data_IF_184955667986
#
_entry.id   IF_184955667986
#
_cell.length_a   1.000
_cell.length_b   1.000
_cell.length_c   1.000
_cell.angle_alpha   90.00
_cell.angle_beta   90.00
_cell.angle_gamma   90.00
#
_symmetry.space_group_name_H-M   'P 1'
#
loop_
_entity.id
_entity.type
_entity.pdbx_description
1 polymer ?
#
# COMPACT_ATOMS: atom_id res chain seq x y z
N UNK A 1 16.56 -19.74 -27.37
CA UNK A 1 15.58 -21.07 -26.45
C UNK A 1 16.18 -21.00 -24.89
N UNK A 2 17.65 -21.59 -24.48
CA UNK A 2 17.87 -21.11 -23.38
C UNK A 2 17.87 -20.03 -22.77
N UNK A 3 17.94 -18.84 -22.94
CA UNK A 3 18.03 -17.78 -22.21
C UNK A 3 16.41 -17.05 -21.76
N UNK A 4 15.41 -17.99 -22.93
CA UNK A 4 13.75 -17.63 -22.52
C UNK A 4 13.71 -18.56 -21.10
N UNK A 5 14.24 -19.79 -21.34
CA UNK A 5 13.85 -20.74 -19.88
C UNK A 5 14.25 -20.26 -19.24
N UNK A 6 15.63 -19.60 -19.02
CA UNK A 6 15.93 -18.55 -17.82
C UNK A 6 15.23 -17.79 -17.21
N UNK A 7 15.25 -16.86 -17.80
CA UNK A 7 14.00 -15.60 -17.21
C UNK A 7 12.59 -16.18 -16.84
N UNK A 8 12.09 -17.10 -17.41
CA UNK A 8 11.28 -17.76 -16.84
C UNK A 8 11.04 -18.19 -15.57
N UNK A 9 12.69 -18.92 -15.47
CA UNK A 9 12.63 -19.36 -14.30
C UNK A 9 12.56 -18.22 -13.13
N UNK A 10 13.35 -17.25 -13.06
CA UNK A 10 13.79 -16.09 -12.17
C UNK A 10 12.21 -15.30 -11.91
N UNK A 11 11.44 -15.29 -12.86
CA UNK A 11 10.20 -14.84 -13.04
C UNK A 11 8.85 -15.47 -12.38
N UNK A 12 9.52 -16.79 -12.21
CA UNK A 12 8.49 -18.15 -11.70
C UNK A 12 9.05 -17.71 -10.19
N UNK A 13 10.37 -17.78 -9.57
CA UNK A 13 10.87 -17.48 -8.39
C UNK A 13 10.36 -16.57 -7.85
N UNK A 14 10.75 -15.18 -8.68
CA UNK A 14 9.90 -13.58 -7.90
C UNK A 14 8.46 -13.99 -7.88
N UNK A 15 7.75 -14.37 -8.92
CA UNK A 15 6.10 -15.12 -8.28
C UNK A 15 5.84 -15.40 -7.28
N UNK A 16 6.41 -16.61 -7.00
CA UNK A 16 6.22 -17.46 -5.87
C UNK A 16 6.58 -16.53 -4.68
N UNK A 17 7.68 -15.53 -4.54
CA UNK A 17 8.54 -14.71 -3.37
C UNK A 17 7.53 -13.64 -2.94
N UNK A 18 6.61 -13.27 -4.17
CA UNK A 18 5.97 -12.31 -3.64
C UNK A 18 4.70 -12.87 -3.41
N UNK A 19 4.04 -13.96 -3.60
CA UNK A 19 2.57 -14.97 -3.52
C UNK A 19 3.29 -15.66 -1.68
N UNK A 20 4.70 -15.56 -1.24
CA UNK A 20 5.37 -15.71 -0.18
C UNK A 20 5.13 -15.05 0.58
N UNK A 21 5.19 -13.50 0.16
CA UNK A 21 5.16 -11.84 1.14
C UNK A 21 3.82 -11.83 1.37
N UNK A 22 3.15 -11.98 0.31
CA UNK A 22 1.22 -11.32 0.80
C UNK A 22 1.20 -12.46 1.22
N UNK A 23 1.25 -13.72 1.48
CA UNK A 23 0.76 -14.98 2.38
C UNK A 23 1.02 -14.74 3.95
N UNK A 24 1.70 -13.79 4.19
CA UNK A 24 3.01 -13.56 5.35
C UNK A 24 1.81 -12.21 6.22
N UNK A 25 1.39 -11.27 5.44
CA UNK A 25 0.74 -10.30 5.27
C UNK A 25 -0.63 -10.42 6.26
N UNK A 26 -0.93 -9.94 7.81
CA UNK A 26 -1.77 -9.91 8.64
C UNK A 26 -3.06 -9.15 7.52
N UNK A 27 -4.17 -9.57 7.43
CA UNK A 27 -5.09 -8.85 7.16
C UNK A 27 -5.89 -7.63 8.30
N UNK A 28 -5.86 -6.39 7.34
CA UNK A 28 -5.90 -5.70 8.26
C UNK A 28 -7.92 -5.76 8.39
N UNK A 29 -8.62 -5.40 9.44
CA UNK A 29 -9.92 -5.43 9.83
C UNK A 29 -10.33 -3.74 9.92
N UNK A 30 -11.24 -3.47 8.86
CA UNK A 30 -11.84 -1.97 8.91
C UNK A 30 -13.12 -1.90 9.37
N UNK A 31 -13.96 -1.56 10.50
CA UNK A 31 -14.98 -1.01 10.30
C UNK A 31 -15.68 0.18 9.95
N UNK A 32 -16.65 0.21 8.75
CA UNK A 32 -16.50 1.43 8.25
C UNK A 32 -18.44 1.40 8.72
N UNK A 33 -18.75 2.46 9.13
CA UNK A 33 -19.77 3.18 9.99
C UNK A 33 -20.40 4.37 9.29
N UNK A 34 -21.85 4.82 9.37
CA UNK A 34 -22.39 5.91 9.05
C UNK A 34 -23.80 5.41 8.24
N UNK A 35 -24.68 6.71 8.50
CA UNK A 35 -26.09 6.53 7.87
C UNK A 35 -25.49 6.67 6.18
N UNK A 36 -26.74 6.23 5.44
CA UNK A 36 -27.09 5.94 4.24
C UNK A 36 -26.43 7.75 3.44
N UNK A 37 -26.17 7.52 2.81
CA UNK A 37 -25.76 8.91 1.97
C UNK A 37 -24.66 9.16 2.47
N UNK A 38 -23.99 8.90 3.73
CA UNK A 38 -23.02 9.56 4.30
C UNK A 38 -21.52 9.64 3.77
N UNK A 39 -21.43 9.25 2.39
CA UNK A 39 -20.57 8.83 1.59
C UNK A 39 -19.40 7.58 1.45
N UNK A 40 -20.01 6.57 2.20
CA UNK A 40 -19.22 5.50 2.95
C UNK A 40 -18.41 4.90 1.75
N UNK A 41 -19.67 3.87 0.55
CA UNK A 41 -18.79 3.67 -0.57
C UNK A 41 -17.84 4.62 -1.60
N UNK A 42 -18.33 5.65 -1.47
CA UNK A 42 -17.26 6.94 -2.12
C UNK A 42 -16.29 6.62 -1.59
N UNK A 43 -15.94 6.74 -0.13
CA UNK A 43 -15.36 7.22 0.71
C UNK A 43 -13.75 5.60 0.39
N UNK A 44 -14.35 4.31 0.62
CA UNK A 44 -13.99 3.17 0.48
C UNK A 44 -13.14 2.94 -0.92
N UNK A 45 -14.45 3.39 -1.75
CA UNK A 45 -13.83 3.09 -3.31
C UNK A 45 -12.74 4.42 -3.55
N UNK A 46 -12.62 5.05 -3.09
CA UNK A 46 -11.43 6.08 -3.56
C UNK A 46 -10.14 6.52 -2.94
N UNK A 47 -10.42 5.46 -1.40
CA UNK A 47 -8.84 5.17 -0.37
C UNK A 47 -8.49 3.59 -0.59
N UNK A 48 -8.84 2.85 -1.53
CA UNK A 48 -8.89 1.23 -1.41
C UNK A 48 -8.75 0.87 -2.97
N UNK A 49 -7.64 0.34 -3.37
CA UNK A 49 -7.39 -0.11 -4.83
C UNK A 49 -8.60 -0.93 -5.36
N UNK A 50 -9.02 -0.84 -6.61
CA UNK A 50 -9.93 -1.62 -6.99
C UNK A 50 -11.59 -0.92 -6.17
N UNK A 51 -12.72 -1.79 -7.08
CA UNK A 51 -13.86 -1.70 -6.09
C UNK A 51 -14.37 -2.52 -5.75
N UNK A 52 -13.60 -2.95 -4.34
CA UNK A 52 -13.90 -4.02 -3.51
C UNK A 52 -15.10 -4.06 -3.03
N UNK A 53 -15.77 -3.38 -2.52
CA UNK A 53 -17.50 -3.09 -2.41
C UNK A 53 -18.42 -3.53 -3.30
N UNK A 54 -17.66 -4.15 -4.64
CA UNK A 54 -18.78 -4.38 -5.95
C UNK A 54 -18.27 -5.32 -6.56
N UNK A 55 -16.58 -5.89 -6.61
CA UNK A 55 -16.08 -6.88 -7.11
C UNK A 55 -16.04 -8.43 -5.53
N UNK A 56 -15.46 -7.98 -4.46
CA UNK A 56 -15.27 -8.70 -3.10
C UNK A 56 -16.16 -9.52 -2.97
N UNK A 57 -16.44 -10.72 -2.32
CA UNK A 57 -17.55 -11.34 -1.62
C UNK A 57 -17.99 -10.84 -0.68
N UNK A 58 -18.77 -10.46 -0.14
CA UNK A 58 -19.69 -10.21 0.53
C UNK A 58 -20.63 -11.30 1.28
N UNK A 59 -20.03 -11.34 2.72
CA UNK A 59 -20.57 -12.82 3.81
C UNK A 59 -21.49 -11.58 4.95
N UNK A 60 -22.45 -12.10 4.73
CA UNK A 60 -23.26 -11.70 6.03
C UNK A 60 -22.86 -11.77 7.79
N UNK A 61 -22.64 -11.19 8.40
CA UNK A 61 -21.84 -10.82 9.63
C UNK A 61 -23.44 -11.12 11.15
N UNK A 62 -23.90 -10.21 10.48
CA UNK A 62 -25.14 -10.06 11.31
C UNK A 62 -26.44 -9.47 9.96
N UNK A 63 -27.83 -8.77 10.59
CA UNK A 63 -28.30 -8.41 10.10
C UNK A 63 -28.08 -7.19 9.35
N UNK A 64 -27.24 -6.44 10.15
CA UNK A 64 -26.74 -5.14 9.21
C UNK A 64 -25.33 -5.23 9.32
N UNK A 65 -24.59 -5.62 8.90
CA UNK A 65 -22.95 -6.03 9.04
C UNK A 65 -22.85 -7.06 8.03
N UNK A 66 -22.25 -6.48 7.52
CA UNK A 66 -21.55 -7.28 5.77
C UNK A 66 -19.81 -7.23 5.90
N UNK A 67 -19.47 -8.20 6.05
CA UNK A 67 -17.87 -8.71 5.60
C UNK A 67 -17.56 -8.47 4.33
N UNK A 68 -16.65 -8.33 4.01
CA UNK A 68 -16.60 -7.75 2.14
C UNK A 68 -14.67 -7.93 2.17
N UNK A 69 -14.45 -9.08 1.50
CA UNK A 69 -13.06 -9.38 0.77
C UNK A 69 -12.68 -10.12 -0.41
N UNK A 70 -11.59 -9.64 -0.55
CA UNK A 70 -10.97 -9.67 -1.88
C UNK A 70 -9.43 -10.26 -2.10
N UNK A 71 -9.35 -11.16 -3.03
CA UNK A 71 -8.68 -12.42 -2.99
C UNK A 71 -7.25 -11.48 -3.01
N UNK A 72 -6.14 -11.79 -2.97
CA UNK A 72 -4.71 -10.98 -3.32
C UNK A 72 -5.11 -9.75 -2.74
N UNK A 73 -5.98 -9.17 -1.45
CA UNK A 73 -5.86 -8.21 -0.77
C UNK A 73 -6.04 -8.34 0.76
N UNK A 74 -4.78 -8.07 1.38
CA UNK A 74 -4.32 -8.18 2.89
C UNK A 74 -5.62 -7.14 3.55
N UNK A 75 -7.09 -7.10 3.28
CA UNK A 75 -7.68 -6.32 3.93
C UNK A 75 -9.35 -6.89 4.19
N UNK A 76 -9.76 -6.77 5.22
CA UNK A 76 -11.27 -7.06 5.81
C UNK A 76 -11.85 -5.98 5.61
N UNK A 77 -13.15 -5.55 5.07
CA UNK A 77 -13.94 -4.28 5.47
C UNK A 77 -15.17 -4.84 5.99
N UNK A 78 -15.81 -4.39 7.22
CA UNK A 78 -17.06 -4.53 7.81
C UNK A 78 -18.33 -3.12 7.24
N UNK A 79 -18.96 -3.62 6.29
CA UNK A 79 -19.60 -2.18 6.17
C UNK A 79 -21.23 -2.62 6.74
N UNK A 80 -21.36 -1.20 7.00
CA UNK A 80 -22.72 -1.41 7.98
C UNK A 80 -24.22 -1.13 6.89
N UNK A 81 -24.88 -1.83 6.94
CA UNK A 81 -26.01 -1.56 5.99
C UNK A 81 -27.55 -1.29 7.07
N UNK A 82 -28.09 0.29 6.75
CA UNK A 82 -29.41 0.52 7.32
C UNK A 82 -29.53 1.13 8.58
N UNK A 83 -28.31 2.42 8.94
CA UNK A 83 -28.39 3.09 9.89
C UNK A 83 -29.67 4.19 9.81
N UNK A 84 -30.61 4.01 8.71
CA UNK A 84 -31.88 4.83 8.15
C UNK A 84 -33.22 4.48 8.93
N UNK A 85 -33.09 3.43 9.69
CA UNK A 85 -34.42 3.16 10.57
C UNK A 85 -34.62 4.17 11.06
N UNK A 86 -36.00 4.03 11.81
CA UNK A 86 -36.66 4.70 12.93
C UNK A 86 -36.08 4.57 13.95
N UNK A 87 -36.02 5.51 14.81
CA UNK A 87 -35.31 5.92 15.85
C UNK A 87 -35.01 4.88 17.02
N UNK A 88 -36.26 3.70 16.85
CA UNK A 88 -36.14 2.64 17.99
C UNK A 88 -35.17 1.53 17.23
N UNK A 89 -35.20 1.29 15.84
CA UNK A 89 -34.63 0.54 15.15
C UNK A 89 -33.28 0.55 14.49
N UNK A 90 -32.73 2.32 14.86
CA UNK A 90 -31.17 2.94 14.89
C UNK A 90 -30.71 2.22 16.14
N UNK A 91 -31.38 2.78 17.30
CA UNK A 91 -30.88 2.09 18.51
C UNK A 91 -30.08 0.79 18.82
N UNK A 92 -31.28 -0.12 17.90
CA UNK A 92 -30.64 -2.07 18.43
C UNK A 92 -29.49 -1.83 17.42
N UNK A 93 -29.49 -1.27 15.80
CA UNK A 93 -28.39 -1.65 15.12
C UNK A 93 -27.18 -0.52 15.96
N UNK A 94 -27.54 0.31 16.68
CA UNK A 94 -26.06 0.66 17.01
C UNK A 94 -25.94 0.05 18.28
N UNK A 95 -26.61 -0.87 19.43
CA UNK A 95 -25.87 -1.84 19.90
C UNK A 95 -25.59 -3.25 19.38
N UNK A 96 -25.89 -3.55 18.33
CA UNK A 96 -25.73 -4.49 17.12
C UNK A 96 -24.14 -4.14 16.83
N UNK A 97 -23.77 -3.38 16.40
CA UNK A 97 -22.04 -2.63 15.74
C UNK A 97 -21.49 -2.76 17.41
N UNK A 98 -21.65 -2.14 18.61
CA UNK A 98 -20.91 -1.63 19.74
C UNK A 98 -20.70 -3.62 20.24
N UNK A 99 -21.64 -4.21 20.19
CA UNK A 99 -21.43 -5.88 20.81
C UNK A 99 -20.45 -6.52 19.57
N UNK A 100 -20.54 -6.01 18.40
CA UNK A 100 -19.48 -6.61 16.75
C UNK A 100 -18.63 -6.27 17.57
N UNK A 101 -18.36 -4.80 17.70
CA UNK A 101 -16.83 -4.20 17.97
C UNK A 101 -16.24 -4.85 19.35
N UNK A 102 -16.82 -5.01 19.94
CA UNK A 102 -16.84 -6.01 21.21
C UNK A 102 -16.16 -7.49 21.29
N UNK A 103 -17.11 -8.08 20.06
CA UNK A 103 -17.06 -9.52 20.37
C UNK A 103 -15.09 -10.11 19.30
N UNK A 104 -15.60 -8.80 18.54
CA UNK A 104 -13.71 -9.11 17.49
C UNK A 104 -13.06 -8.49 18.59
N UNK A 105 -12.71 -7.87 19.57
CA UNK A 105 -11.56 -7.43 20.56
C UNK A 105 -11.73 -8.70 21.23
N UNK A 106 -13.00 -9.42 21.87
CA UNK A 106 -12.65 -10.13 22.74
C UNK A 106 -11.93 -11.56 21.99
N UNK A 107 -12.15 -11.63 20.75
CA UNK A 107 -11.96 -12.82 19.64
C UNK A 107 -10.32 -12.58 19.71
N UNK A 108 -9.55 -11.85 20.25
CA UNK A 108 -7.62 -11.85 20.41
C UNK A 108 -7.53 -10.81 18.89
N UNK A 109 -5.96 -11.00 19.05
CA UNK A 109 -5.24 -9.86 18.05
C UNK A 109 -5.53 -10.28 16.67
N UNK A 110 -5.32 -11.32 16.48
CA UNK A 110 -5.90 -11.58 15.16
C UNK A 110 -7.47 -11.50 14.17
N UNK A 111 -8.28 -11.28 15.20
CA UNK A 111 -9.81 -11.27 14.82
C UNK A 111 -9.65 -9.51 15.26
N UNK A 112 -9.19 -8.81 16.09
CA UNK A 112 -9.63 -7.30 16.82
C UNK A 112 -9.58 -6.32 15.13
N UNK A 113 -10.70 -5.40 15.64
CA UNK A 113 -10.49 -4.23 14.42
C UNK A 113 -9.57 -3.38 14.24
N UNK A 114 -8.33 -3.18 13.01
CA UNK A 114 -7.50 -2.48 13.17
C UNK A 114 -7.94 -0.95 13.54
N UNK A 115 -8.79 -0.74 12.64
CA UNK A 115 -9.90 0.77 12.19
C UNK A 115 -11.20 0.62 12.26
N UNK A 116 -11.73 1.67 12.85
CA UNK A 116 -13.16 1.78 12.90
C UNK A 116 -13.31 3.75 12.02
N UNK A 117 -13.89 3.12 10.85
CA UNK A 117 -13.76 4.80 10.40
C UNK A 117 -15.81 5.09 10.27
N UNK A 118 -15.97 6.07 10.98
CA UNK A 118 -17.35 6.85 11.66
C UNK A 118 -17.15 7.96 10.47
N UNK A 119 -17.87 7.75 9.45
CA UNK A 119 -18.40 8.50 8.37
C UNK A 119 -19.55 9.33 8.68
N UNK A 120 -19.41 10.82 8.83
CA UNK A 120 -20.22 11.50 9.08
C UNK A 120 -20.39 12.75 7.74
N UNK A 121 -21.55 12.93 7.61
CA UNK A 121 -21.50 13.88 6.08
C UNK A 121 -21.52 15.23 6.31
N UNK A 122 -20.38 15.78 6.21
CA UNK A 122 -19.78 17.41 6.15
C UNK A 122 -21.19 18.40 6.77
N UNK A 123 -21.83 18.11 5.36
CA UNK A 123 -22.78 18.95 5.25
C UNK A 123 -23.72 18.71 5.10
N UNK A 124 -24.29 17.82 6.25
CA UNK A 124 -25.32 18.10 7.35
C UNK A 124 -25.66 18.75 8.96
N UNK A 125 -24.22 18.96 8.77
CA UNK A 125 -23.54 20.17 9.83
C UNK A 125 -23.90 19.65 11.12
N UNK A 126 -24.37 18.49 11.68
CA UNK A 126 -25.05 18.02 12.61
C UNK A 126 -24.61 16.74 12.59
N UNK A 127 -24.26 16.28 14.77
CA UNK A 127 -24.04 14.67 15.18
C UNK A 127 -25.57 14.88 15.87
N UNK A 128 -25.68 13.26 15.71
CA UNK A 128 -27.08 12.99 16.48
C UNK A 128 -26.38 12.29 18.08
N UNK A 129 -26.97 12.86 19.10
CA UNK A 129 -26.98 12.29 20.58
C UNK A 129 -26.32 10.58 20.49
N UNK A 130 -27.09 9.27 20.13
CA UNK A 130 -27.04 8.33 19.27
C UNK A 130 -25.42 7.86 18.67
N UNK A 131 -25.21 8.91 18.16
CA UNK A 131 -23.85 9.01 17.23
C UNK A 131 -22.83 9.42 17.74
N UNK A 132 -22.77 10.55 18.93
CA UNK A 132 -21.72 10.58 19.45
C UNK A 132 -21.32 9.49 21.19
N UNK A 133 -22.48 8.86 21.35
CA UNK A 133 -22.51 7.43 22.75
C UNK A 133 -22.21 7.00 21.57
N UNK A 134 -22.52 6.09 20.59
CA UNK A 134 -21.67 4.66 20.30
C UNK A 134 -20.64 5.31 19.67
N UNK A 135 -20.09 6.23 18.92
CA UNK A 135 -18.41 6.88 19.30
C UNK A 135 -17.64 7.16 20.33
N UNK A 136 -18.35 7.09 21.53
CA UNK A 136 -17.35 7.23 22.74
C UNK A 136 -17.61 5.79 23.38
N UNK A 137 -19.13 4.95 23.08
CA UNK A 137 -18.17 3.53 23.73
C UNK A 137 -17.34 2.86 22.72
N UNK A 138 -17.24 2.99 21.12
CA UNK A 138 -16.24 1.97 20.37
C UNK A 138 -15.01 2.96 20.34
N UNK A 139 -15.12 3.80 20.66
CA UNK A 139 -13.14 4.37 21.40
C UNK A 139 -12.84 4.04 22.54
N UNK A 140 -13.66 3.06 23.11
CA UNK A 140 -12.68 2.35 25.09
C UNK A 140 -11.92 1.74 24.67
N UNK A 141 -12.15 0.76 23.14
CA UNK A 141 -11.30 -0.40 23.28
C UNK A 141 -11.08 -0.52 21.89
N UNK A 142 -11.30 0.56 20.84
CA UNK A 142 -10.63 1.11 19.30
C UNK A 142 -10.35 2.04 18.86
N UNK A 143 -9.89 1.96 17.86
CA UNK A 143 -9.19 3.30 17.47
C UNK A 143 -9.80 3.61 16.29
N UNK A 144 -11.01 4.95 16.73
CA UNK A 144 -12.05 5.23 15.52
C UNK A 144 -11.24 6.81 15.23
N UNK A 145 -11.77 6.82 13.57
CA UNK A 145 -11.39 8.19 13.16
C UNK A 145 -12.47 8.46 12.41
N UNK A 146 -13.23 9.58 12.80
CA UNK A 146 -14.15 10.50 12.87
C UNK A 146 -13.84 11.17 10.97
N UNK A 147 -14.54 10.27 10.16
CA UNK A 147 -14.01 10.89 8.55
C UNK A 147 -15.28 11.47 8.51
N UNK A 148 -14.77 13.08 7.82
CA UNK A 148 -16.02 14.12 7.94
C UNK A 148 -16.08 13.97 6.09
N UNK A 149 -17.00 13.52 5.75
CA UNK A 149 -17.30 13.14 3.93
C UNK A 149 -18.12 14.50 3.62
N UNK A 150 -17.41 14.77 1.98
CA UNK A 150 -18.35 15.56 1.60
C UNK A 150 -17.67 17.03 1.94
N UNK A 151 -16.43 16.66 2.26
CA UNK A 151 -15.51 18.29 2.95
C UNK A 151 -15.60 19.24 2.13
N UNK A 152 -16.74 20.51 1.93
CA UNK A 152 -15.96 21.10 0.56
C UNK A 152 -16.23 23.12 0.81
N UNK A 153 -17.28 23.14 2.30
CA UNK A 153 -17.67 24.26 2.17
C UNK A 153 -17.29 25.22 3.81
N UNK A 154 -17.00 26.49 3.46
CA UNK A 154 -17.05 27.21 5.18
C UNK A 154 -17.52 26.75 6.46
N UNK A 155 -18.91 26.42 6.17
CA UNK A 155 -20.17 25.56 7.35
C UNK A 155 -19.29 24.24 7.69
N UNK A 156 -18.98 23.16 6.63
CA UNK A 156 -18.02 22.11 7.17
C UNK A 156 -16.90 22.31 8.10
N UNK A 157 -15.93 23.50 7.82
CA UNK A 157 -14.84 23.72 8.68
C UNK A 157 -15.20 23.87 10.12
N UNK A 158 -16.18 24.65 10.42
CA UNK A 158 -17.02 25.33 11.54
C UNK A 158 -16.95 24.23 12.19
N UNK A 159 -18.00 23.08 11.99
CA UNK A 159 -18.09 21.83 11.77
C UNK A 159 -17.40 20.75 12.35
N UNK A 160 -16.16 20.96 11.48
CA UNK A 160 -15.00 20.22 11.68
C UNK A 160 -14.41 20.49 13.19
N UNK A 161 -14.49 22.22 13.57
CA UNK A 161 -13.68 22.77 14.85
C UNK A 161 -14.81 22.11 16.11
N UNK A 162 -16.03 22.32 15.49
CA UNK A 162 -17.49 21.61 16.54
C UNK A 162 -16.99 20.23 17.28
N UNK A 163 -16.88 19.27 16.07
CA UNK A 163 -16.63 17.76 16.37
C UNK A 163 -15.10 17.47 17.13
N UNK A 164 -14.31 18.29 17.00
CA UNK A 164 -13.22 18.44 17.55
C UNK A 164 -13.10 19.04 18.97
N UNK A 165 -13.79 19.47 18.98
CA UNK A 165 -13.93 19.87 20.56
C UNK A 165 -15.15 19.17 21.52
N UNK A 166 -15.54 18.12 20.92
CA UNK A 166 -16.56 16.98 21.97
C UNK A 166 -16.03 16.30 22.43
N UNK A 167 -16.42 16.15 24.20
CA UNK A 167 -15.48 15.00 25.04
C UNK A 167 -16.81 13.37 24.41
N UNK A 168 -16.08 12.76 23.15
CA UNK A 168 -16.73 11.86 22.73
C UNK A 168 -15.45 10.34 22.97
N UNK A 169 -14.49 10.61 23.54
CA UNK A 169 -13.24 9.74 24.31
C UNK A 169 -12.36 9.78 23.01
N UNK A 170 -11.55 9.09 22.57
CA UNK A 170 -9.66 8.80 22.18
C UNK A 170 -10.50 8.99 20.60
N UNK A 171 -10.19 9.94 19.92
CA UNK A 171 -10.96 9.49 18.16
C UNK A 171 -9.50 10.67 17.32
N UNK A 172 -9.67 10.19 16.21
CA UNK A 172 -8.97 11.08 15.23
C UNK A 172 -10.09 11.71 14.51
N UNK A 173 -9.64 12.86 13.45
CA UNK A 173 -11.18 13.16 12.42
C UNK A 173 -9.89 13.42 11.25
N UNK A 174 -10.28 13.17 10.37
CA UNK A 174 -10.31 13.72 8.85
C UNK A 174 -11.06 14.10 7.75
N UNK A 175 -10.89 15.30 7.35
CA UNK A 175 -11.73 15.75 6.39
C UNK A 175 -11.84 15.24 5.24
N UNK A 176 -12.96 14.89 4.11
CA UNK A 176 -12.24 14.09 2.78
C UNK A 176 -13.51 14.64 2.06
N UNK A 177 -13.05 15.10 1.29
CA UNK A 177 -13.49 15.01 -0.62
C UNK A 177 -13.31 13.77 -1.10
N UNK A 178 -13.94 12.67 -0.90
CA UNK A 178 -13.31 11.43 -1.69
C UNK A 178 -13.61 11.48 -3.13
N UNK A 179 -14.40 12.52 -4.36
CA UNK A 179 -14.25 12.79 -5.98
C UNK A 179 -14.30 14.26 -5.80
N UNK A 180 -13.87 14.09 -7.05
CA UNK A 180 -14.19 15.79 -7.67
C UNK A 180 -15.75 16.19 -7.48
N UNK A 181 -16.09 17.57 -6.66
CA UNK A 181 -17.43 17.83 -6.95
C UNK A 181 -17.30 19.14 -8.51
N UNK A 182 -18.47 18.82 -8.68
CA UNK A 182 -18.72 19.65 -10.12
C UNK A 182 -19.97 20.47 -9.46
N UNK A 183 -19.64 21.63 -9.53
CA UNK A 183 -20.45 22.68 -8.65
C UNK A 183 -21.06 23.50 -10.11
N UNK A 184 -20.75 23.80 -11.26
CA UNK A 184 -21.25 24.32 -12.34
C UNK A 184 -20.18 23.93 -13.56
N UNK A 185 -20.46 24.34 -14.55
CA UNK A 185 -19.55 23.74 -15.88
C UNK A 185 -17.77 23.94 -16.01
N UNK A 186 -17.54 25.01 -14.98
CA UNK A 186 -16.26 25.94 -14.75
C UNK A 186 -15.54 25.77 -13.39
N UNK A 187 -16.13 25.96 -12.53
CA UNK A 187 -16.08 25.61 -11.27
C UNK A 187 -16.11 23.91 -10.33
N UNK A 188 -15.09 23.60 -10.25
CA UNK A 188 -14.63 21.92 -9.89
C UNK A 188 -13.89 22.23 -8.68
N UNK A 189 -14.72 21.80 -7.80
CA UNK A 189 -13.93 21.55 -6.32
C UNK A 189 -12.82 20.03 -6.42
N UNK A 190 -11.33 19.75 -5.79
CA UNK A 190 -10.75 18.69 -6.35
C UNK A 190 -11.23 18.14 -5.61
N UNK A 191 -10.89 16.55 -5.68
CA UNK A 191 -10.85 15.85 -4.67
C UNK A 191 -9.97 16.19 -2.78
N UNK A 192 -9.72 15.64 -1.79
CA UNK A 192 -9.03 15.94 -0.93
C UNK A 192 -9.02 15.70 0.37
N UNK A 193 -8.01 15.55 1.34
CA UNK A 193 -7.72 14.63 2.26
C UNK A 193 -7.86 13.15 2.25
N UNK A 194 -7.43 12.53 1.40
CA UNK A 194 -7.43 11.45 1.34
C UNK A 194 -6.16 11.01 1.62
N UNK A 195 -4.96 11.67 1.73
CA UNK A 195 -3.77 11.31 1.78
C UNK A 195 -3.60 11.95 3.41
N UNK A 196 -4.39 12.62 4.09
CA UNK A 196 -4.59 12.81 5.09
C UNK A 196 -5.10 11.35 6.41
N UNK A 197 -6.17 11.09 5.71
CA UNK A 197 -6.86 10.24 6.22
C UNK A 197 -6.33 8.43 5.99
N UNK A 198 -5.33 8.56 5.07
CA UNK A 198 -3.91 7.45 4.88
C UNK A 198 -3.44 7.84 5.95
N UNK A 199 -2.56 8.83 6.10
CA UNK A 199 -1.74 8.52 7.38
C UNK A 199 -2.07 8.48 8.91
N UNK A 200 -3.05 9.40 8.75
CA UNK A 200 -4.07 9.37 10.29
C UNK A 200 -4.36 8.17 10.84
N UNK A 201 -4.62 6.70 9.42
CA UNK A 201 -5.07 5.52 9.50
C UNK A 201 -3.77 3.97 9.59
N UNK A 202 -3.00 5.02 8.95
CA UNK A 202 -1.14 4.40 9.46
C UNK A 202 -0.60 4.58 10.81
N UNK A 203 -0.63 6.04 11.14
CA UNK A 203 -0.37 6.36 12.34
C UNK A 203 -0.80 5.68 13.99
N UNK A 204 -2.10 5.31 13.34
CA UNK A 204 -3.04 4.98 14.32
C UNK A 204 -3.22 3.30 14.18
N UNK A 205 -2.33 2.32 13.32
CA UNK A 205 -2.52 1.25 12.87
C UNK A 205 -1.38 0.78 13.98
N UNK A 206 -1.56 -0.40 14.22
CA UNK A 206 0.00 -1.18 15.09
C UNK A 206 0.94 -1.67 13.73
N UNK A 207 1.87 -1.67 14.03
CA UNK A 207 3.22 -1.37 12.56
C UNK A 207 3.20 -2.95 11.64
N UNK A 208 2.31 -4.28 12.39
CA UNK A 208 1.89 -5.22 11.50
C UNK A 208 0.97 -5.33 10.72
N UNK A 209 0.60 -4.51 10.75
CA UNK A 209 -1.05 -3.72 9.67
C UNK A 209 -0.56 -2.78 8.59
N UNK A 210 0.74 -2.47 8.83
CA UNK A 210 1.02 -0.69 8.40
C UNK A 210 1.45 -1.25 6.75
N UNK A 211 1.68 -2.47 6.55
CA UNK A 211 1.90 -2.98 5.47
C UNK A 211 0.85 -3.40 4.50
N UNK A 212 0.34 -4.44 5.66
CA UNK A 212 -1.67 -4.54 4.90
C UNK A 212 -1.73 -3.44 4.15
N UNK A 213 -2.35 -2.88 5.10
CA UNK A 213 -2.82 -1.43 4.94
C UNK A 213 -2.57 -0.41 3.70
N UNK A 214 -1.31 -0.47 3.78
CA UNK A 214 -0.22 -0.09 2.18
C UNK A 214 -0.27 -0.78 1.48
N UNK A 215 -0.18 -2.01 1.76
CA UNK A 215 -0.81 -2.37 0.42
C UNK A 215 -2.16 -2.45 -0.39
N UNK A 216 -3.43 -2.09 0.41
CA UNK A 216 -4.54 -2.63 0.14
C UNK A 216 -4.78 -1.07 -0.46
N UNK A 217 -4.38 0.31 0.39
CA UNK A 217 -4.68 1.75 0.09
C UNK A 217 -4.25 1.81 -1.47
N UNK A 218 -4.57 2.39 -2.34
CA UNK A 218 -4.04 3.50 -3.58
C UNK A 218 -4.01 4.99 -3.68
N UNK A 219 -4.66 5.70 -2.47
CA UNK A 219 -4.84 7.10 -2.49
C UNK A 219 -3.31 7.76 -2.45
N UNK A 220 -2.84 7.23 -1.68
CA UNK A 220 -1.58 7.80 -1.50
C UNK A 220 -0.28 6.92 -2.09
N UNK A 221 -0.44 7.36 -3.34
CA UNK A 221 0.76 6.43 -3.97
C UNK A 221 2.63 7.17 -3.24
N UNK A 222 2.77 8.27 -2.98
CA UNK A 222 3.65 8.99 -2.36
C UNK A 222 4.54 8.49 -1.13
N UNK A 223 3.03 7.98 -0.11
CA UNK A 223 3.46 7.22 0.86
C UNK A 223 3.75 5.45 0.61
N UNK A 224 3.31 4.99 -0.24
CA UNK A 224 4.22 3.91 -0.69
C UNK A 224 5.53 3.77 -1.12
N UNK A 225 5.51 4.59 -1.51
CA UNK A 225 7.30 4.89 -2.22
C UNK A 225 8.22 4.88 -1.15
N UNK A 226 7.23 5.82 0.02
CA UNK A 226 8.20 5.85 1.41
C UNK A 226 8.63 4.78 1.90
N UNK A 227 7.22 4.20 2.35
CA UNK A 227 7.59 3.04 3.43
C UNK A 227 8.27 1.86 2.25
N UNK A 228 8.49 1.59 0.85
CA UNK A 228 8.80 0.82 0.14
C UNK A 228 10.57 1.12 0.39
N UNK A 229 10.75 2.03 -0.15
CA UNK A 229 12.48 2.99 0.14
C UNK A 229 12.84 2.75 1.75
N UNK A 230 12.01 2.71 2.62
CA UNK A 230 12.47 2.41 4.04
C UNK A 230 12.57 0.77 4.32
N UNK A 231 11.99 0.16 3.42
CA UNK A 231 12.03 -1.04 3.24
C UNK A 231 13.42 -1.55 2.85
N UNK A 232 13.68 -1.21 1.52
CA UNK A 232 14.57 -1.15 0.76
C UNK A 232 16.03 -1.38 1.16
N UNK A 233 15.87 0.01 2.57
CA UNK A 233 17.23 0.24 3.03
C UNK A 233 18.03 -0.83 4.03
N UNK A 234 16.69 -1.70 4.39
CA UNK A 234 17.64 -2.89 5.16
C UNK A 234 18.40 -3.77 4.54
N UNK A 235 17.89 -3.89 3.04
CA UNK A 235 18.54 -4.58 2.11
C UNK A 235 19.48 -4.32 1.55
N UNK A 236 19.60 -3.04 1.37
CA UNK A 236 21.11 -2.12 1.10
C UNK A 236 22.11 -1.76 2.04
N UNK A 237 21.74 -1.77 3.31
CA UNK A 237 22.41 -1.84 4.46
C UNK A 237 22.90 -3.56 4.63
N UNK A 238 22.20 -4.56 4.80
CA UNK A 238 22.72 -5.80 4.72
C UNK A 238 23.70 -6.44 3.20
N UNK A 239 23.54 -5.83 2.32
CA UNK A 239 24.39 -6.15 0.89
C UNK A 239 25.74 -5.26 1.34
N UNK A 240 25.45 -3.89 1.99
CA UNK A 240 27.21 -3.75 2.64
C UNK A 240 27.79 -4.86 3.40
N UNK A 241 27.25 -4.80 4.57
CA UNK A 241 27.50 -6.48 5.06
C UNK A 241 28.01 -7.57 4.35
N UNK A 242 27.29 -8.23 3.18
CA UNK A 242 27.12 -9.22 2.64
C UNK A 242 29.00 -8.99 1.94
N UNK A 243 28.94 -8.22 1.48
CA UNK A 243 30.55 -7.37 0.56
C UNK A 243 31.87 -7.24 1.29
N UNK A 244 31.53 -7.36 2.39
CA UNK A 244 33.11 -7.76 3.61
C UNK A 244 33.32 -9.17 3.38
N UNK A 245 32.34 -10.04 3.21
CA UNK A 245 33.12 -11.34 3.22
C UNK A 245 33.22 -11.84 1.31
N UNK A 246 34.64 -12.15 1.42
CA UNK A 246 35.19 -12.75 -0.03
C UNK A 246 34.22 -13.38 -0.25
N UNK A 247 32.62 -13.28 -1.30
CA UNK A 247 32.12 -14.01 -2.01
C UNK A 247 32.77 -13.99 -3.23
N UNK A 248 33.35 -14.92 -4.18
CA UNK A 248 33.49 -14.93 -5.65
C UNK A 248 32.54 -14.47 -6.54
N UNK A 249 33.15 -14.24 -7.49
CA UNK A 249 32.00 -13.90 -8.78
C UNK A 249 31.12 -14.87 -8.98
N UNK A 250 31.45 -16.08 -8.68
CA UNK A 250 31.15 -17.42 -8.98
C UNK A 250 29.84 -17.47 -8.59
N UNK A 251 29.42 -16.58 -7.33
CA UNK A 251 28.24 -16.49 -6.26
C UNK A 251 27.16 -15.83 -6.40
N UNK A 252 27.09 -15.24 -7.58
CA UNK A 252 25.19 -14.96 -8.28
C UNK A 252 24.39 -15.22 -7.40
N UNK A 253 24.64 -17.00 -6.83
CA UNK A 253 23.85 -17.44 -5.99
C UNK A 253 23.13 -16.93 -4.66
N UNK A 254 23.94 -15.88 -4.32
CA UNK A 254 23.86 -15.00 -2.86
C UNK A 254 22.92 -14.10 -3.46
N UNK A 255 23.40 -13.06 -4.19
CA UNK A 255 22.74 -12.01 -4.40
C UNK A 255 21.55 -11.97 -5.23
N UNK A 256 21.32 -12.82 -6.13
CA UNK A 256 20.07 -12.88 -6.99
C UNK A 256 19.12 -13.19 -5.79
N UNK A 257 19.09 -14.43 -4.91
CA UNK A 257 18.07 -14.63 -3.88
C UNK A 257 17.45 -13.32 -3.43
N UNK A 258 18.75 -12.26 -2.98
CA UNK A 258 18.63 -11.29 -1.95
C UNK A 258 17.66 -9.94 -2.83
N UNK A 259 18.19 -9.82 -4.00
CA UNK A 259 17.70 -9.02 -5.23
C UNK A 259 15.87 -9.02 -5.19
N UNK A 260 15.95 -10.75 -5.42
CA UNK A 260 14.24 -11.42 -5.75
C UNK A 260 13.18 -11.18 -4.62
N UNK A 261 13.81 -11.08 -3.36
CA UNK A 261 13.16 -11.09 -2.02
C UNK A 261 13.08 -9.67 -1.88
N UNK A 262 13.84 -8.53 -1.87
CA UNK A 262 13.90 -7.36 -2.34
C UNK A 262 12.69 -6.53 -3.15
N UNK A 263 12.54 -7.24 -3.97
CA UNK A 263 11.70 -6.74 -5.00
C UNK A 263 10.28 -7.40 -4.57
N UNK A 264 10.30 -8.55 -4.10
CA UNK A 264 9.16 -9.43 -3.99
C UNK A 264 8.58 -8.24 -2.77
N UNK A 265 9.25 -7.90 -1.58
CA UNK A 265 8.82 -7.18 -0.73
C UNK A 265 8.27 -5.74 -0.71
N UNK A 266 8.94 -4.84 -2.16
CA UNK A 266 8.71 -3.67 -2.51
C UNK A 266 7.49 -3.57 -3.47
N UNK A 267 6.84 -5.15 -3.84
CA UNK A 267 5.85 -5.19 -4.94
C UNK A 267 5.03 -5.54 -3.87
N UNK A 268 4.90 -6.35 -2.62
CA UNK A 268 3.79 -6.56 -1.43
C UNK A 268 3.25 -5.45 -0.78
N UNK A 269 4.42 -4.52 -0.76
CA UNK A 269 3.78 -3.15 -0.08
C UNK A 269 3.55 -1.61 -1.09
N UNK A 270 3.48 -2.04 -2.07
CA UNK A 270 2.59 -1.41 -2.98
C UNK A 270 1.43 -2.09 -3.55
N UNK A 271 1.20 -3.55 -2.98
CA UNK A 271 -0.09 -4.50 -3.84
C UNK A 271 -0.30 -4.46 -5.10
N UNK A 272 0.85 -3.90 -6.28
CA UNK A 272 0.66 -4.16 -7.46
C UNK A 272 -0.25 -5.94 -7.94
N UNK A 273 -1.22 -5.70 -8.45
CA UNK A 273 -1.43 -6.64 -8.97
C UNK A 273 -0.24 -7.14 -10.55
N UNK A 274 1.10 -8.26 -10.40
CA UNK A 274 1.30 -8.46 -11.52
C UNK A 274 1.06 -10.19 -11.83
N UNK A 275 1.54 -10.30 -12.92
CA UNK A 275 1.57 -11.48 -13.52
C UNK A 275 2.77 -12.12 -14.08
N UNK A 276 3.21 -13.24 -13.80
CA UNK A 276 4.30 -14.31 -14.29
C UNK A 276 5.09 -13.51 -15.61
N UNK A 277 4.09 -13.17 -16.87
CA UNK A 277 4.17 -12.49 -18.22
C UNK A 277 4.90 -11.02 -18.02
N UNK A 278 4.80 -10.17 -16.85
CA UNK A 278 4.90 -9.40 -16.79
C UNK A 278 5.98 -8.94 -15.48
N UNK A 279 6.45 -9.77 -14.59
CA UNK A 279 7.48 -10.47 -14.21
C UNK A 279 8.76 -10.58 -15.01
N UNK A 280 8.51 -11.37 -15.88
CA UNK A 280 9.08 -11.64 -17.39
C UNK A 280 9.97 -10.37 -17.83
N UNK A 281 9.17 -9.34 -18.31
CA UNK A 281 9.10 -8.49 -18.73
C UNK A 281 9.84 -7.40 -18.36
N UNK A 282 9.99 -7.10 -16.34
CA UNK A 282 10.48 -6.16 -16.07
C UNK A 282 11.45 -6.60 -15.53
N UNK A 283 12.56 -8.36 -15.31
CA UNK A 283 13.80 -9.05 -15.45
C UNK A 283 14.22 -9.06 -16.30
N UNK A 284 14.04 -9.21 -18.03
CA UNK A 284 14.28 -8.73 -18.94
C UNK A 284 15.13 -7.16 -19.20
N UNK A 285 14.50 -6.33 -18.54
CA UNK A 285 14.81 -4.78 -18.95
C UNK A 285 15.86 -5.09 -17.63
N UNK A 286 16.43 -5.65 -16.98
CA UNK A 286 17.40 -5.47 -15.40
C UNK A 286 18.35 -6.33 -16.67
N UNK A 287 18.18 -7.52 -17.39
CA UNK A 287 19.48 -7.94 -17.65
C UNK A 287 19.77 -8.70 -18.87
N UNK A 288 18.62 -7.94 -19.63
CA UNK A 288 18.32 -8.10 -21.22
C UNK A 288 17.92 -9.32 -21.97
N UNK A 289 18.27 -9.68 -23.19
CA UNK A 289 17.87 -11.32 -23.68
C UNK A 289 18.98 -12.16 -23.09
N UNK A 290 19.54 -12.25 -22.14
CA UNK A 290 20.58 -13.19 -21.52
C UNK A 290 20.10 -13.40 -20.34
N UNK A 291 20.05 -14.59 -19.95
CA UNK A 291 19.73 -15.43 -18.71
C UNK A 291 20.03 -15.40 -17.54
N UNK A 292 19.31 -16.03 -16.30
CA UNK A 292 19.47 -15.69 -14.62
C UNK A 292 20.69 -16.03 -14.44
N UNK A 293 22.02 -16.70 -15.17
CA UNK A 293 23.28 -16.47 -14.66
C UNK A 293 23.80 -15.31 -15.27
N UNK A 294 23.52 -14.12 -15.49
CA UNK A 294 23.67 -13.22 -16.09
C UNK A 294 23.27 -11.82 -15.21
N UNK A 295 22.07 -12.14 -14.84
CA UNK A 295 21.18 -11.17 -14.37
C UNK A 295 22.46 -10.61 -12.97
N UNK A 296 22.65 -11.31 -12.42
CA UNK A 296 24.03 -11.10 -11.35
C UNK A 296 25.04 -10.50 -11.92
N UNK A 297 25.52 -11.13 -13.37
CA UNK A 297 26.65 -10.76 -13.48
C UNK A 297 26.08 -9.46 -14.54
N UNK A 298 25.30 -9.22 -15.43
CA UNK A 298 24.46 -8.20 -15.73
C UNK A 298 24.96 -6.58 -15.06
N UNK A 299 23.83 -6.82 -13.95
CA UNK A 299 23.75 -6.06 -12.89
C UNK A 299 25.11 -5.36 -12.36
N UNK A 300 26.11 -6.39 -12.21
CA UNK A 300 27.38 -6.47 -11.49
C UNK A 300 28.55 -6.15 -12.57
N UNK A 301 28.77 -6.48 -13.50
CA UNK A 301 29.50 -5.94 -14.91
C UNK A 301 29.13 -4.15 -15.64
N UNK A 302 27.44 -4.18 -15.59
CA UNK A 302 27.28 -2.76 -15.97
C UNK A 302 27.76 -1.58 -14.88
N UNK A 303 26.97 -2.06 -13.46
CA UNK A 303 27.59 -1.17 -12.21
C UNK A 303 29.12 -0.83 -12.34
N UNK A 304 30.00 -2.38 -12.61
CA UNK A 304 31.42 -1.70 -12.91
C UNK A 304 31.85 -0.89 -13.69
N UNK A 305 31.38 -1.03 -14.78
CA UNK A 305 31.92 0.19 -15.88
C UNK A 305 31.61 1.74 -15.72
N UNK A 306 30.22 2.12 -14.16
CA UNK A 306 29.80 3.06 -13.72
C UNK A 306 31.24 3.50 -12.92
N UNK A 307 31.91 2.85 -11.66
CA UNK A 307 32.66 2.31 -10.81
C UNK A 307 34.27 2.34 -11.27
N UNK A 308 34.98 3.32 -11.77
CA UNK A 308 36.84 2.56 -12.27
C UNK A 308 37.35 3.23 -10.83
N UNK A 309 38.15 2.07 -10.71
CA UNK A 309 38.56 1.86 -9.78
C UNK A 309 38.12 0.81 -8.56
N UNK A 310 37.31 0.58 -8.67
CA UNK A 310 36.46 -1.01 -8.09
C UNK A 310 36.47 -2.12 -9.08
N UNK A 311 37.90 -1.72 -10.17
CA UNK A 311 38.20 -2.61 -11.27
C UNK A 311 39.43 -3.15 -10.83
N UNK A 312 40.28 -3.08 -9.72
CA UNK A 312 40.91 -3.96 -8.93
C UNK A 312 40.35 -4.70 -8.52
N UNK A 313 39.16 -5.90 -9.25
CA UNK A 313 39.28 -7.20 -8.79
C UNK A 313 40.45 -7.69 -8.78
N UNK A 314 41.34 -8.26 -7.43
CA UNK A 314 41.34 -9.02 -6.83
C UNK A 314 40.96 -10.08 -6.67
N UNK A 315 40.99 -11.21 -7.55
CA UNK A 315 40.28 -12.45 -7.42
C UNK A 315 38.50 -12.64 -7.47
N UNK A 316 38.05 -11.63 -7.74
CA UNK A 316 37.00 -11.53 -8.44
C UNK A 316 35.74 -11.41 -6.98
N UNK A 317 35.74 -10.07 -5.91
CA UNK A 317 35.73 -9.75 -5.15
C UNK A 317 34.80 -8.42 -5.25
N UNK A 318 33.54 -8.53 -5.17
CA UNK A 318 32.63 -6.96 -4.97
C UNK A 318 33.33 -6.10 -3.69
N UNK A 319 32.95 -5.18 -3.53
CA UNK A 319 33.23 -4.17 -2.07
C UNK A 319 31.79 -3.94 -2.22
N UNK A 320 31.74 -3.95 -0.68
CA UNK A 320 30.19 -3.62 0.02
C UNK A 320 29.67 -2.58 -0.51
N UNK A 321 30.45 -1.52 -0.67
CA UNK A 321 30.02 -0.27 -1.43
C UNK A 321 29.16 -0.47 -2.56
N UNK A 322 29.93 -1.24 -3.47
CA UNK A 322 29.17 -1.68 -4.94
C UNK A 322 28.07 -2.38 -5.39
N UNK A 323 28.19 -3.15 -4.03
CA UNK A 323 27.16 -4.10 -3.56
C UNK A 323 25.94 -3.29 -3.10
N UNK A 324 25.71 -2.62 -1.95
CA UNK A 324 24.89 -1.64 -1.62
C UNK A 324 24.47 -0.27 -2.85
N UNK A 325 25.44 -0.16 -3.71
CA UNK A 325 25.32 0.97 -5.06
C UNK A 325 24.07 0.37 -5.82
N UNK A 326 24.66 -1.01 -6.33
CA UNK A 326 23.99 -1.93 -6.70
C UNK A 326 22.46 -1.96 -6.63
N UNK A 327 22.37 -2.68 -5.04
CA UNK A 327 21.01 -2.75 -4.92
C UNK A 327 19.94 -1.87 -4.68
N UNK A 328 20.64 -0.51 -4.01
CA UNK A 328 19.91 0.64 -3.80
C UNK A 328 19.45 1.13 -5.33
N UNK A 329 20.04 1.02 -6.68
CA UNK A 329 19.83 1.81 -8.03
C UNK A 329 18.80 0.74 -8.45
N UNK A 330 18.83 -0.45 -7.53
CA UNK A 330 17.69 -1.39 -8.32
C UNK A 330 16.49 -1.23 -7.56
N UNK A 331 16.93 -1.14 -6.29
CA UNK A 331 15.39 -0.65 -5.37
C UNK A 331 14.18 0.43 -6.02
N UNK A 332 15.56 1.75 -6.33
CA UNK A 332 14.86 2.85 -6.44
C UNK A 332 14.44 3.02 -7.76
N UNK A 333 14.87 2.07 -8.80
CA UNK A 333 14.39 2.08 -10.14
C UNK A 333 12.85 1.24 -10.26
N UNK A 334 13.24 0.32 -9.09
CA UNK A 334 11.86 -0.66 -9.27
C UNK A 334 11.21 0.29 -8.62
N UNK A 335 10.96 0.91 -7.32
CA UNK A 335 9.80 1.50 -6.85
C UNK A 335 9.08 2.84 -7.84
N UNK A 336 10.15 3.26 -8.58
CA UNK A 336 9.81 4.14 -9.33
C UNK A 336 9.08 3.71 -10.50
N UNK A 337 9.07 2.40 -10.71
CA UNK A 337 8.06 1.84 -12.35
C UNK A 337 7.17 1.59 -11.58
N UNK A 338 7.05 0.98 -10.30
CA UNK A 338 5.96 0.65 -9.47
C UNK A 338 4.64 1.97 -9.07
N UNK A 339 5.03 2.64 -8.58
CA UNK A 339 4.67 4.15 -8.96
C UNK A 339 3.77 4.67 -10.27
N UNK A 340 5.07 4.75 -10.83
CA UNK A 340 4.04 4.91 -12.67
C UNK A 340 3.21 3.90 -13.27
N UNK A 341 3.12 2.40 -12.49
CA UNK A 341 2.00 1.77 -12.96
C UNK A 341 0.70 1.93 -12.16
N UNK A 342 0.78 2.06 -10.87
CA UNK A 342 -0.04 2.52 -10.14
C UNK A 342 -0.58 4.10 -10.77
N UNK A 343 0.00 5.20 -11.18
CA UNK A 343 -0.83 6.36 -11.41
C UNK A 343 -1.17 6.00 -12.87
N UNK A 344 -0.84 5.26 -13.52
CA UNK A 344 -1.22 4.84 -15.12
C UNK A 344 -2.38 4.01 -14.76
N UNK A 345 -3.16 3.03 -14.12
CA UNK A 345 -4.16 2.47 -13.40
C UNK A 345 -5.11 3.35 -12.58
N UNK A 346 -4.51 4.15 -11.82
CA UNK A 346 -5.63 5.53 -11.63
C UNK A 346 -5.94 5.87 -12.54
N UNK A 347 -6.18 6.36 -13.76
CA UNK A 347 -6.06 6.84 -15.07
C UNK A 347 -6.92 5.93 -15.69
N UNK A 348 -7.03 4.57 -15.76
CA UNK A 348 -7.59 3.58 -16.93
C UNK A 348 -6.55 3.24 -18.07
N UNK A 349 -5.22 4.00 -17.91
CA UNK A 349 -4.14 4.16 -18.91
C UNK A 349 -3.62 2.48 -18.71
N UNK A 350 -2.89 1.51 -19.48
CA UNK A 350 -2.20 0.35 -19.17
C UNK A 350 -0.70 0.81 -19.55
N UNK A 351 0.64 0.49 -19.13
CA UNK A 351 1.65 0.37 -19.81
C UNK A 351 2.16 -0.73 -20.47
N UNK A 352 2.76 -0.75 -21.87
CA UNK A 352 3.47 -2.25 -22.46
C UNK A 352 3.83 -3.02 -21.98
N UNK A 353 4.40 -4.11 -22.02
CA UNK A 353 5.42 -4.34 -21.19
C UNK A 353 7.08 -4.00 -21.80
N UNK A 354 7.45 -3.69 -23.37
CA UNK A 354 8.26 -3.48 -23.64
C UNK A 354 9.09 -1.84 -23.17
N UNK A 355 7.50 -0.90 -23.05
CA UNK A 355 7.96 0.38 -21.82
C UNK A 355 7.97 0.32 -20.64
N UNK A 356 7.41 -0.68 -20.07
CA UNK A 356 8.24 -1.07 -19.07
C UNK A 356 9.54 -1.56 -18.49
N UNK A 357 10.04 -2.22 -19.65
CA UNK A 357 11.51 -2.94 -19.33
C UNK A 357 12.51 -1.51 -20.07
N UNK A 358 11.85 -0.47 -20.57
CA UNK A 358 13.08 0.11 -21.68
C UNK A 358 12.92 1.73 -19.96
N UNK A 359 11.97 1.60 -19.40
CA UNK A 359 11.91 2.54 -17.86
C UNK A 359 12.31 1.62 -17.26
N UNK A 360 12.68 0.83 -16.76
CA UNK A 360 13.81 0.11 -15.51
C UNK A 360 14.72 0.36 -15.63
N UNK A 361 15.07 -0.46 -17.17
CA UNK A 361 16.72 -0.15 -17.62
C UNK A 361 17.21 1.17 -17.60
N UNK A 362 16.21 2.43 -17.90
CA UNK A 362 16.95 3.68 -17.48
C UNK A 362 17.04 3.86 -16.31
N UNK A 363 16.33 3.88 -15.87
CA UNK A 363 16.23 4.13 -14.41
C UNK A 363 17.18 3.72 -13.64
N UNK A 364 17.61 2.63 -14.07
CA UNK A 364 18.65 1.31 -12.94
C UNK A 364 20.14 2.58 -13.36
N UNK A 365 19.75 2.77 -14.70
CA UNK A 365 21.40 3.36 -15.13
C UNK A 365 21.63 4.55 -15.11
N UNK A 366 20.33 5.68 -14.80
CA UNK A 366 20.57 6.96 -13.82
C UNK A 366 21.26 6.80 -12.82
N UNK A 367 20.09 5.90 -11.86
CA UNK A 367 20.50 5.81 -10.43
C UNK A 367 21.91 5.55 -9.99
N UNK A 368 22.57 4.34 -10.86
CA UNK A 368 23.71 3.79 -11.01
C UNK A 368 25.06 4.99 -11.29
N UNK A 369 24.57 6.23 -11.96
CA UNK A 369 25.25 7.32 -12.43
C UNK A 369 25.22 8.07 -10.72
N UNK A 370 24.38 8.22 -10.39
CA UNK A 370 23.66 9.19 -9.26
C UNK A 370 24.64 8.90 -8.09
N UNK A 371 24.54 7.49 -8.22
CA UNK A 371 25.32 7.08 -7.06
C UNK A 371 27.02 7.29 -7.02
N UNK A 372 27.56 7.55 -8.51
CA UNK A 372 28.94 7.80 -8.83
C UNK A 372 29.51 9.36 -8.29
N UNK A 373 28.16 10.30 -8.06
CA UNK A 373 28.41 11.57 -7.86
C UNK A 373 28.38 12.06 -6.60
N UNK A 374 28.29 11.30 -5.36
CA UNK A 374 28.01 11.26 -3.98
C UNK A 374 29.40 10.62 -3.53
N UNK A 375 29.98 10.30 -4.35
CA UNK A 375 31.47 9.97 -3.86
C UNK A 375 32.41 10.92 -4.64
#
# INVERSE_FOLDING_TARGET
MKNMNENINLADELYDKIENELGKLKKVKILVLGKTGAGKSTLINALFREDILKTGVGYPMTKNIVKVEKDGVPLTLYDTRGLELDNDSRLEVYKEVANFAREMHMKGDDEKLGLIYFCINAQGLRIEKEEEELIRTLSKENKVIIVLTKFFSEEAKDFYDFIKNMNMGEFAIAPVLAKNLKINRDNIILAHGLEDLVQISMDALEEEYQISFNNAQHADLKLKAEKARSWAKKYIASSFGVGFVPIPFSDASVLVPMELTMLAHITAIFGVPVNKKRLASIIAGLGGTMGATYLGRFIVSNALKFFPGAGTVVAGLISGTTASAIMASLAFAYIEVLTVLLKKAKTGDDIDDKELEEMLKKLYKENLKNHKKLK
#
